data_IF_286998790895
#
_entry.id   IF_286998790895
#
_cell.length_a   1.000
_cell.length_b   1.000
_cell.length_c   1.000
_cell.angle_alpha   90.00
_cell.angle_beta   90.00
_cell.angle_gamma   90.00
#
_symmetry.space_group_name_H-M   'P 1'
#
loop_
_entity.id
_entity.type
_entity.pdbx_description
1 polymer ?
#
# COMPACT_ATOMS: atom_id res chain seq x y z
N UNK A 1 10.58 -20.62 -4.38
CA UNK A 1 11.70 -19.62 -3.38
C UNK A 1 10.59 -18.14 -3.31
N UNK A 2 10.31 -18.03 -2.97
CA UNK A 2 9.43 -17.01 -2.15
C UNK A 2 10.00 -15.09 -2.80
N UNK A 3 9.42 -14.70 -2.98
CA UNK A 3 9.49 -13.29 -3.16
C UNK A 3 10.00 -12.51 -1.83
N UNK A 4 11.07 -11.40 -1.84
CA UNK A 4 11.35 -11.02 -0.44
C UNK A 4 10.23 -9.54 -0.41
N UNK A 5 9.97 -9.89 0.48
CA UNK A 5 8.93 -8.41 0.73
C UNK A 5 8.84 -7.57 1.81
N UNK A 6 9.47 -6.33 1.93
CA UNK A 6 9.75 -5.39 3.09
C UNK A 6 8.50 -4.69 3.01
N UNK A 7 8.43 -3.94 4.11
CA UNK A 7 7.80 -2.59 4.94
C UNK A 7 8.31 -1.52 4.23
N UNK A 8 6.90 -0.50 3.16
CA UNK A 8 7.52 0.34 2.42
C UNK A 8 7.86 0.26 0.70
N UNK A 9 7.97 -1.64 0.50
CA UNK A 9 8.18 -1.63 -0.89
C UNK A 9 7.03 -1.05 -1.25
N UNK A 10 6.81 -0.88 -3.02
CA UNK A 10 5.83 -1.19 -4.04
C UNK A 10 6.00 -2.01 -4.69
N UNK A 11 4.26 -2.83 -4.67
CA UNK A 11 4.32 -3.80 -5.80
C UNK A 11 3.31 -3.64 -6.23
N UNK A 12 3.12 -4.65 -7.80
CA UNK A 12 2.24 -4.92 -8.73
C UNK A 12 1.06 -5.77 -7.87
N UNK A 13 -0.35 -5.31 -7.32
CA UNK A 13 -1.26 -6.14 -6.45
C UNK A 13 -2.20 -5.99 -7.62
N UNK A 14 -2.63 -7.72 -7.70
CA UNK A 14 -4.33 -8.16 -8.05
C UNK A 14 -5.11 -7.81 -6.25
N UNK A 15 -6.36 -6.96 -6.66
CA UNK A 15 -6.78 -6.25 -5.86
C UNK A 15 -8.45 -7.31 -5.89
N UNK A 16 -9.02 -7.12 -7.36
CA UNK A 16 -10.20 -7.84 -7.81
C UNK A 16 -10.21 -9.31 -7.00
N UNK A 17 -11.18 -10.11 -6.58
CA UNK A 17 -12.56 -9.27 -6.70
C UNK A 17 -12.87 -8.52 -5.35
N UNK A 18 -13.33 -6.89 -5.83
CA UNK A 18 -13.74 -5.79 -4.97
C UNK A 18 -15.23 -5.81 -5.20
N UNK A 19 -15.51 -4.79 -4.23
CA UNK A 19 -17.20 -4.09 -3.92
C UNK A 19 -17.30 -2.60 -3.87
N UNK A 20 -17.84 -2.45 -5.09
CA UNK A 20 -18.75 -0.94 -4.64
C UNK A 20 -17.75 0.45 -5.21
N UNK A 21 -16.99 1.07 -3.65
CA UNK A 21 -16.03 1.95 -3.76
C UNK A 21 -14.72 1.18 -3.37
N UNK A 22 -14.61 0.17 -3.34
CA UNK A 22 -13.01 -0.34 -3.03
C UNK A 22 -12.17 -0.04 -4.35
N UNK A 23 -10.60 0.03 -4.49
CA UNK A 23 -10.14 0.29 -5.27
C UNK A 23 -9.67 -1.10 -5.87
N UNK A 24 -10.01 -1.01 -7.52
CA UNK A 24 -10.13 -2.40 -7.82
C UNK A 24 -8.93 -2.46 -8.81
N UNK A 25 -8.82 -3.75 -9.30
CA UNK A 25 -8.18 -4.10 -10.46
C UNK A 25 -6.66 -4.69 -9.84
N UNK A 26 -5.72 -4.38 -10.89
CA UNK A 26 -4.40 -4.72 -10.16
C UNK A 26 -3.86 -3.46 -10.21
N UNK A 27 -3.44 -3.31 -9.19
CA UNK A 27 -2.64 -1.42 -8.96
C UNK A 27 -1.56 -1.92 -7.74
N UNK A 28 -0.56 -0.71 -8.18
CA UNK A 28 0.43 -0.44 -6.95
C UNK A 28 0.10 -0.53 -5.71
N UNK A 29 0.43 -0.82 -4.94
CA UNK A 29 0.26 -1.05 -3.31
C UNK A 29 1.38 -0.68 -2.68
N UNK A 30 1.49 0.26 -1.36
CA UNK A 30 3.06 -0.12 -0.73
C UNK A 30 2.39 -1.16 0.26
N UNK A 31 3.20 -1.75 0.66
CA UNK A 31 3.21 -2.76 1.76
C UNK A 31 3.88 -1.69 3.24
N UNK A 32 2.50 -2.05 4.05
CA UNK A 32 2.54 -1.39 5.14
C UNK A 32 2.78 -2.51 6.59
N UNK A 33 2.64 -3.80 6.33
CA UNK A 33 3.11 -4.89 7.14
C UNK A 33 4.68 -4.55 7.77
N UNK A 34 5.10 -4.57 9.06
CA UNK A 34 6.20 -5.03 8.81
C UNK A 34 7.06 -6.22 8.74
N UNK A 35 8.35 -6.31 8.41
CA UNK A 35 9.04 -6.94 7.89
C UNK A 35 8.65 -8.15 8.62
N UNK A 36 8.50 -8.83 9.82
CA UNK A 36 8.46 -9.47 10.68
C UNK A 36 7.27 -10.46 10.05
N UNK A 37 6.18 -10.05 10.00
CA UNK A 37 5.08 -10.28 9.67
C UNK A 37 5.17 -10.97 8.00
N UNK A 38 5.83 -9.79 7.05
CA UNK A 38 6.26 -10.24 6.05
C UNK A 38 6.32 -11.36 5.64
N UNK A 39 7.53 -11.57 6.72
CA UNK A 39 8.59 -13.03 6.50
C UNK A 39 8.00 -14.22 6.61
N UNK A 40 6.92 -14.05 7.95
CA UNK A 40 6.29 -15.53 8.30
C UNK A 40 4.76 -15.77 7.97
N UNK A 41 4.04 -14.79 7.13
CA UNK A 41 3.05 -15.23 7.36
C UNK A 41 2.59 -15.19 5.67
N UNK A 42 1.36 -16.08 5.34
CA UNK A 42 1.02 -16.20 3.86
C UNK A 42 0.43 -14.77 3.34
N UNK A 43 0.33 -13.61 4.22
CA UNK A 43 -0.53 -12.51 3.99
C UNK A 43 0.20 -11.75 4.14
N UNK A 44 0.11 -10.15 3.66
CA UNK A 44 0.72 -8.75 3.95
C UNK A 44 -0.48 -8.01 3.82
N UNK A 45 -0.66 -6.52 4.71
CA UNK A 45 -1.09 -5.74 4.75
C UNK A 45 -0.35 -4.58 3.29
N UNK A 46 -1.52 -4.14 2.50
CA UNK A 46 -1.09 -3.19 1.94
C UNK A 46 -2.25 -1.99 1.50
N UNK A 47 -1.30 -0.86 1.11
CA UNK A 47 -2.26 0.27 1.11
C UNK A 47 -1.95 0.62 -0.87
N UNK A 48 -3.67 0.70 -1.28
CA UNK A 48 -3.29 1.10 -3.20
C UNK A 48 -3.22 2.38 -2.81
N UNK A 49 -2.70 2.57 -4.24
CA UNK A 49 -2.08 3.65 -4.81
C UNK A 49 -3.05 4.12 -5.97
N UNK A 50 -3.27 5.38 -5.96
CA UNK A 50 -3.91 6.07 -7.05
C UNK A 50 -3.59 7.63 -7.48
N UNK A 51 -4.07 7.53 -9.37
CA UNK A 51 -3.58 8.98 -9.54
C UNK A 51 -4.32 9.78 -9.37
N UNK A 52 -5.65 9.24 -9.09
CA UNK A 52 -7.31 9.63 -9.01
C UNK A 52 -8.05 10.01 -7.94
N UNK A 53 -8.63 10.44 -7.82
CA UNK A 53 -9.29 10.56 -6.83
C UNK A 53 -9.52 12.02 -5.61
N UNK A 54 -9.68 11.98 -4.95
CA UNK A 54 -9.55 13.43 -3.64
C UNK A 54 -8.68 13.05 -2.84
N UNK A 55 -8.40 14.55 -2.49
CA UNK A 55 -6.85 14.58 -1.33
C UNK A 55 -7.67 14.29 0.05
N UNK A 56 -7.96 13.41 0.17
CA UNK A 56 -8.54 13.11 2.01
C UNK A 56 -7.48 13.11 2.59
N UNK A 57 -8.45 13.61 4.21
CA UNK A 57 -6.66 13.45 5.44
C UNK A 57 -6.42 12.03 5.31
N UNK A 58 -6.84 10.99 4.89
CA UNK A 58 -6.76 9.48 5.24
C UNK A 58 -6.03 9.33 3.84
N UNK A 59 -5.25 10.08 3.00
CA UNK A 59 -4.45 9.80 1.90
C UNK A 59 -3.34 10.76 2.42
N UNK A 60 -1.91 9.71 1.62
CA UNK A 60 -0.65 10.44 1.66
C UNK A 60 -0.32 10.83 0.46
N UNK A 61 0.19 12.04 -0.17
CA UNK A 61 0.33 12.66 -1.58
C UNK A 61 1.52 11.97 -1.53
N UNK A 62 1.94 11.59 -3.07
CA UNK A 62 3.08 11.18 -3.07
C UNK A 62 3.38 11.16 -4.77
N UNK A 63 4.64 11.37 -4.98
CA UNK A 63 4.94 10.91 -6.37
C UNK A 63 6.21 9.84 -6.62
N UNK A 64 5.37 9.13 -7.60
CA UNK A 64 6.13 7.59 -7.54
C UNK A 64 6.16 7.05 -9.08
N UNK A 65 7.83 6.84 -9.50
CA UNK A 65 7.63 6.93 -10.72
C UNK A 65 7.35 7.98 -11.72
N UNK A 66 7.49 9.09 -11.67
CA UNK A 66 7.00 10.02 -12.06
C UNK A 66 5.25 10.52 -12.48
N UNK A 67 4.91 10.28 -11.47
CA UNK A 67 3.32 10.13 -11.53
C UNK A 67 2.91 10.20 -10.01
N UNK A 68 2.19 11.31 -10.14
CA UNK A 68 1.66 11.94 -8.64
C UNK A 68 0.24 11.38 -8.30
N UNK A 69 -0.49 11.04 -7.27
CA UNK A 69 -1.09 10.57 -6.71
C UNK A 69 -1.47 10.26 -5.37
N UNK A 70 -2.00 9.32 -4.49
CA UNK A 70 -2.03 9.07 -3.61
C UNK A 70 -2.02 7.55 -2.83
N UNK A 71 -1.44 7.56 -1.78
CA UNK A 71 -1.68 6.23 -1.06
C UNK A 71 -2.55 6.39 -0.31
N UNK A 72 -3.77 5.09 -0.19
CA UNK A 72 -4.90 5.36 0.62
C UNK A 72 -4.61 4.66 1.53
N UNK A 73 -4.82 5.27 2.37
CA UNK A 73 -4.66 4.59 3.61
C UNK A 73 -6.05 4.55 3.88
N UNK A 74 -6.83 4.59 3.90
CA UNK A 74 -8.52 4.52 4.37
C UNK A 74 -8.93 3.06 3.66
N UNK A 75 -7.79 2.96 2.59
CA UNK A 75 -8.25 1.55 2.14
C UNK A 75 -7.65 0.13 1.91
N UNK A 76 -6.05 0.37 3.32
CA UNK A 76 -5.79 -0.53 3.69
C UNK A 76 -6.30 -1.86 3.67
N UNK A 77 -5.75 -3.27 3.30
CA UNK A 77 -6.48 -4.41 3.20
C UNK A 77 -5.15 -5.30 3.50
N UNK A 78 -5.57 -6.75 4.17
CA UNK A 78 -4.85 -8.09 3.85
C UNK A 78 -4.91 -8.45 2.54
N UNK A 79 -3.97 -8.63 2.01
CA UNK A 79 -3.99 -9.81 1.08
C UNK A 79 -3.09 -10.76 1.09
N UNK A 80 -3.55 -11.86 0.19
CA UNK A 80 -2.58 -13.39 0.47
C UNK A 80 -1.70 -12.74 -0.98
N UNK A 81 -0.09 -13.59 -0.11
CA UNK A 81 1.03 -13.06 -0.97
C UNK A 81 0.84 -13.20 -2.70
N UNK A 82 0.38 -14.67 -2.87
CA UNK A 82 0.00 -14.52 -4.35
C UNK A 82 -0.67 -13.74 -5.09
N UNK A 83 -1.13 -12.95 -4.50
CA UNK A 83 -1.94 -11.46 -5.26
C UNK A 83 -0.61 -10.77 -5.43
N UNK A 84 0.31 -10.69 -5.30
CA UNK A 84 1.20 -9.87 -5.22
C UNK A 84 2.09 -10.28 -6.88
N UNK A 85 2.16 -9.20 -7.85
CA UNK A 85 2.69 -9.30 -9.31
C UNK A 85 3.90 -9.29 -9.55
N UNK A 86 4.55 -8.59 -8.96
CA UNK A 86 6.02 -7.88 -8.83
C UNK A 86 6.57 -6.60 -8.63
N UNK A 87 7.66 -6.47 -7.75
CA UNK A 87 7.75 -5.45 -6.90
C UNK A 87 8.61 -4.24 -7.89
N UNK A 88 7.72 -3.24 -7.66
CA UNK A 88 7.90 -1.82 -8.74
C UNK A 88 8.64 -1.05 -8.29
N UNK A 89 9.33 -1.50 -6.88
CA UNK A 89 9.52 0.05 -6.17
C UNK A 89 9.95 0.25 -4.26
N UNK A 90 9.95 1.63 -4.40
CA UNK A 90 10.06 1.58 -2.61
C UNK A 90 9.32 2.66 -2.37
N UNK A 91 8.76 3.14 -1.69
CA UNK A 91 8.22 4.86 -0.89
C UNK A 91 9.64 5.41 -0.32
N UNK A 92 10.02 6.83 -0.86
CA UNK A 92 10.94 7.79 -0.27
C UNK A 92 10.54 7.63 1.09
N UNK A 93 11.57 8.12 1.83
CA UNK A 93 12.28 8.08 3.57
C UNK A 93 10.83 9.37 4.00
N UNK A 94 10.63 10.51 2.95
CA UNK A 94 9.46 11.23 3.48
C UNK A 94 8.38 11.06 2.93
N UNK A 95 7.52 9.93 2.20
CA UNK A 95 6.40 9.09 2.65
C UNK A 95 6.39 8.38 3.44
N UNK A 96 7.41 7.72 3.86
CA UNK A 96 7.25 6.78 4.57
C UNK A 96 7.15 7.37 5.81
N UNK A 97 7.83 8.39 6.19
CA UNK A 97 7.34 9.02 7.84
C UNK A 97 5.96 9.64 7.69
N UNK A 98 5.79 10.08 6.07
CA UNK A 98 3.84 10.63 6.07
C UNK A 98 3.08 9.32 7.05
N UNK A 99 3.47 8.03 5.99
CA UNK A 99 2.14 7.26 6.56
C UNK A 99 2.11 6.75 7.68
N UNK A 100 3.88 6.95 8.64
CA UNK A 100 3.55 6.10 9.81
C UNK A 100 2.65 7.03 10.67
N UNK A 101 2.75 8.69 10.41
CA UNK A 101 2.39 9.65 11.16
C UNK A 101 0.67 9.59 10.95
N UNK A 102 0.10 9.29 9.22
CA UNK A 102 -0.86 9.55 9.05
C UNK A 102 -1.64 8.20 9.65
N UNK A 103 -1.25 6.94 10.00
CA UNK A 103 -1.54 5.87 10.18
C UNK A 103 -1.70 5.85 12.10
N UNK A 104 -0.86 6.81 12.61
CA UNK A 104 -0.86 6.81 13.99
C UNK A 104 -1.95 7.84 14.34
N UNK A 105 -2.49 8.64 13.43
CA UNK A 105 -3.49 9.70 13.71
C UNK A 105 -5.05 8.80 13.58
N UNK A 106 -5.34 7.87 12.51
CA UNK A 106 -6.10 7.38 12.21
C UNK A 106 -6.78 6.24 13.39
N UNK A 107 -5.72 5.52 13.73
CA UNK A 107 -5.56 4.26 14.83
C UNK A 107 -5.91 4.94 16.23
N UNK A 108 -5.27 6.04 16.24
CA UNK A 108 -5.37 7.00 17.40
C UNK A 108 -6.85 7.27 18.83
N UNK A 109 -7.08 7.30 19.44
CA UNK A 109 -8.45 7.34 20.24
C UNK A 109 -8.62 8.60 20.12
#
# INVERSE_FOLDING_TARGET
MGMVIKRFDVHLVMLDPTLGSEIQKTRPCVVISPDEMNRFIATVIVAPMTTKGRPYPSRVPIRFKGKSGHIVLDQIRTVDKKRLVKKLGRIDKDAQTAVFALLNEMFSP
#
